data_IF_738678126477
#
_entry.id   IF_738678126477
#
_cell.length_a   1.000
_cell.length_b   1.000
_cell.length_c   1.000
_cell.angle_alpha   90.00
_cell.angle_beta   90.00
_cell.angle_gamma   90.00
#
_symmetry.space_group_name_H-M   'P 1'
#
loop_
_entity.id
_entity.type
_entity.pdbx_description
1 polymer ?
#
# COMPACT_ATOMS: atom_id res chain seq x y z
N UNK A 1 -14.44 -15.25 0.87
CA UNK A 1 -14.54 -14.13 1.16
C UNK A 1 -14.95 -12.94 0.26
N UNK A 2 -15.79 -12.62 0.76
CA UNK A 2 -16.34 -11.19 -0.51
C UNK A 2 -15.57 -10.66 -0.91
N UNK A 3 -15.44 -9.93 -2.02
CA UNK A 3 -14.23 -9.14 -2.78
C UNK A 3 -15.02 -8.30 -3.51
N UNK A 4 -14.29 -6.99 -3.58
CA UNK A 4 -15.05 -6.00 -4.89
C UNK A 4 -13.36 -5.78 -4.98
N UNK A 5 -13.65 -5.31 -6.11
CA UNK A 5 -12.48 -4.55 -7.78
C UNK A 5 -12.65 -3.43 -8.57
N UNK A 6 -12.34 -2.52 -7.87
CA UNK A 6 -12.80 -1.19 -8.38
C UNK A 6 -12.11 -0.90 -9.45
N UNK A 7 -10.92 -1.71 -9.56
CA UNK A 7 -9.86 -1.11 -11.17
C UNK A 7 -10.65 -1.47 -12.50
N UNK A 8 -10.40 -1.27 -13.47
CA UNK A 8 -10.77 -1.64 -14.90
C UNK A 8 -10.90 -3.23 -15.23
N UNK A 9 -9.64 -3.74 -14.55
CA UNK A 9 -9.33 -5.13 -14.30
C UNK A 9 -10.57 -6.18 -13.68
N UNK A 10 -11.38 -6.69 -13.92
CA UNK A 10 -12.03 -7.92 -12.94
C UNK A 10 -12.99 -6.98 -12.07
N UNK A 11 -13.79 -5.59 -12.47
CA UNK A 11 -14.73 -5.14 -12.06
C UNK A 11 -15.45 -5.67 -11.80
N UNK A 12 -15.87 -5.78 -10.39
CA UNK A 12 -17.48 -6.49 -10.09
C UNK A 12 -18.03 -5.64 -8.98
N UNK A 13 -17.90 -3.95 -9.12
CA UNK A 13 -18.65 -2.78 -8.47
C UNK A 13 -19.54 -2.17 -9.57
N UNK A 14 -20.52 -1.90 -9.83
CA UNK A 14 -21.28 -1.61 -10.21
C UNK A 14 -20.85 0.36 -10.65
N UNK A 15 -20.65 0.67 -12.17
CA UNK A 15 -21.02 1.81 -12.16
C UNK A 15 -19.82 2.71 -11.54
N UNK A 16 -19.21 4.18 -12.48
CA UNK A 16 -17.76 5.14 -12.91
C UNK A 16 -17.55 5.84 -11.39
N UNK A 17 -18.73 5.37 -10.67
CA UNK A 17 -18.22 6.05 -8.99
C UNK A 17 -18.76 5.68 -7.76
N UNK A 18 -18.08 3.64 -8.39
CA UNK A 18 -18.55 2.70 -7.32
C UNK A 18 -17.82 3.41 -5.82
N UNK A 19 -16.92 3.28 -5.79
CA UNK A 19 -16.17 4.23 -4.54
C UNK A 19 -17.06 5.20 -3.60
N UNK A 20 -17.42 6.01 -4.57
CA UNK A 20 -18.49 7.11 -3.77
C UNK A 20 -19.76 6.73 -3.42
N UNK A 21 -20.46 5.98 -4.50
CA UNK A 21 -21.59 5.14 -4.12
C UNK A 21 -21.98 3.99 -2.58
N UNK A 22 -20.47 3.07 -2.54
CA UNK A 22 -20.35 2.77 -1.48
C UNK A 22 -20.28 2.93 -0.31
N UNK A 23 -19.03 3.93 -0.30
CA UNK A 23 -18.35 5.34 0.75
C UNK A 23 -18.80 6.39 0.82
N UNK A 24 -20.10 7.44 1.17
CA UNK A 24 -20.60 8.49 0.73
C UNK A 24 -19.45 9.41 1.55
N UNK A 25 -19.15 8.93 2.44
CA UNK A 25 -18.17 9.72 3.74
C UNK A 25 -16.82 9.87 2.83
N UNK A 26 -16.52 8.80 2.12
CA UNK A 26 -15.19 9.11 1.45
C UNK A 26 -15.45 10.36 0.26
N UNK A 27 -16.19 11.07 0.43
CA UNK A 27 -16.48 12.02 -0.79
C UNK A 27 -16.04 13.31 -0.01
N UNK A 28 -16.44 13.47 0.83
CA UNK A 28 -16.54 14.84 2.39
C UNK A 28 -15.07 15.41 2.91
N UNK A 29 -14.71 16.42 2.25
CA UNK A 29 -14.09 17.24 3.03
C UNK A 29 -12.73 17.42 2.30
N UNK A 30 -13.05 17.82 1.18
CA UNK A 30 -11.73 17.68 0.14
C UNK A 30 -10.85 19.21 -0.63
N UNK A 31 -10.01 20.25 0.17
CA UNK A 31 -9.26 20.81 -0.31
C UNK A 31 -8.52 20.31 -1.29
N UNK A 32 -8.43 20.56 -2.67
CA UNK A 32 -7.43 20.30 -3.85
C UNK A 32 -6.51 19.47 -3.58
N UNK A 33 -6.54 18.21 -3.07
CA UNK A 33 -5.91 16.66 -3.32
C UNK A 33 -6.30 16.03 -4.83
N UNK A 34 -5.18 15.27 -5.23
CA UNK A 34 -5.58 14.03 -6.40
C UNK A 34 -7.16 13.25 -6.09
N UNK A 35 -8.29 13.86 -6.89
CA UNK A 35 -9.63 12.97 -6.47
C UNK A 35 -9.22 11.52 -6.20
N UNK A 36 -9.05 10.59 -6.93
CA UNK A 36 -8.77 9.26 -6.92
C UNK A 36 -7.63 9.02 -5.50
N UNK A 37 -6.65 9.20 -5.57
CA UNK A 37 -5.70 8.22 -3.93
C UNK A 37 -6.70 8.57 -3.07
N UNK A 38 -7.26 9.79 -2.63
CA UNK A 38 -8.03 9.84 -1.79
C UNK A 38 -9.19 9.05 -1.28
N UNK A 39 -9.91 8.93 -1.98
CA UNK A 39 -10.75 7.97 -2.45
C UNK A 39 -10.72 7.03 -2.05
N UNK A 40 -9.66 6.17 -2.72
CA UNK A 40 -9.38 4.87 -3.04
C UNK A 40 -8.48 4.44 -1.36
N UNK A 41 -7.68 5.40 -1.00
CA UNK A 41 -7.17 5.02 0.51
C UNK A 41 -8.50 5.01 1.81
N UNK A 42 -9.51 6.07 1.38
CA UNK A 42 -10.66 5.92 1.88
C UNK A 42 -11.20 4.91 2.28
N UNK A 43 -11.54 4.37 1.17
CA UNK A 43 -11.62 3.01 0.92
C UNK A 43 -11.58 2.08 1.43
N UNK A 44 -10.56 2.14 1.40
CA UNK A 44 -9.20 0.73 1.83
C UNK A 44 -9.27 0.66 3.31
N UNK A 45 -9.89 1.81 3.70
CA UNK A 45 -10.22 1.74 5.62
C UNK A 45 -11.49 1.15 5.88
N UNK A 46 -12.16 0.25 4.83
CA UNK A 46 -13.57 -0.02 5.52
C UNK A 46 -13.39 -1.79 4.71
N UNK A 47 -11.82 -2.28 4.62
CA UNK A 47 -11.94 -3.39 4.29
C UNK A 47 -10.84 -4.27 5.39
N UNK A 48 -10.80 -5.44 5.74
CA UNK A 48 -9.64 -6.60 6.33
C UNK A 48 -8.57 -6.19 5.71
N UNK A 49 -8.90 -7.00 4.64
CA UNK A 49 -7.48 -6.98 3.50
C UNK A 49 -7.42 -6.09 2.32
N UNK A 50 -6.27 -6.02 1.85
CA UNK A 50 -6.31 -5.23 0.23
C UNK A 50 -5.32 -5.64 -0.71
N UNK A 51 -5.46 -6.15 -1.68
CA UNK A 51 -4.12 -6.61 -2.65
C UNK A 51 -3.60 -5.71 -2.69
N UNK A 52 -2.04 -5.94 -3.01
CA UNK A 52 -1.35 -4.87 -2.91
C UNK A 52 -0.19 -5.32 -4.25
N UNK A 53 -0.59 -5.45 -5.61
CA UNK A 53 0.13 -6.44 -6.57
C UNK A 53 1.07 -5.37 -7.19
N UNK A 54 2.13 -5.57 -7.30
CA UNK A 54 3.17 -4.43 -8.25
C UNK A 54 3.34 -5.05 -9.21
N UNK A 55 3.66 -3.51 -10.22
CA UNK A 55 3.79 -3.65 -12.04
C UNK A 55 4.84 -5.03 -11.40
N UNK A 56 5.54 -5.31 -11.16
CA UNK A 56 7.30 -5.87 -11.32
C UNK A 56 7.61 -6.44 -10.27
N UNK A 57 8.42 -7.70 -10.50
CA UNK A 57 8.81 -8.50 -9.40
C UNK A 57 10.44 -7.92 -9.25
N UNK A 58 10.62 -6.72 -8.62
CA UNK A 58 12.21 -6.22 -9.01
C UNK A 58 12.37 -5.92 -7.64
N UNK A 59 13.44 -6.14 -7.01
CA UNK A 59 14.38 -5.56 -5.68
C UNK A 59 13.96 -4.15 -5.43
N UNK A 60 13.40 -3.67 -3.85
CA UNK A 60 13.04 -2.84 -3.69
C UNK A 60 12.12 -1.73 -4.27
N UNK A 61 11.07 -2.25 -5.10
CA UNK A 61 10.41 -1.58 -5.85
C UNK A 61 8.93 -1.98 -5.39
N UNK A 62 8.63 -1.13 -4.00
CA UNK A 62 7.44 -0.70 -3.84
C UNK A 62 7.02 0.21 -3.52
N UNK A 63 5.50 0.28 -4.04
CA UNK A 63 4.72 1.46 -4.20
C UNK A 63 3.80 1.80 -3.42
N UNK A 64 2.93 2.79 -3.43
CA UNK A 64 1.85 3.31 -2.99
C UNK A 64 1.04 2.61 -2.87
N UNK A 65 0.41 1.41 -3.45
CA UNK A 65 -0.33 0.44 -2.93
C UNK A 65 0.34 -0.48 -2.06
N UNK A 66 0.85 -0.71 -1.19
CA UNK A 66 1.64 -1.45 -0.16
C UNK A 66 1.49 -0.48 0.84
N UNK A 67 2.02 0.99 0.74
CA UNK A 67 1.95 2.08 2.35
C UNK A 67 0.58 2.62 2.31
N UNK A 68 -0.78 2.69 0.92
CA UNK A 68 -1.46 2.96 1.37
C UNK A 68 -2.60 2.02 1.56
N UNK A 69 -2.04 0.24 1.50
CA UNK A 69 -3.29 -0.37 2.30
C UNK A 69 -2.70 0.10 4.24
N UNK A 70 -1.62 -0.19 4.28
CA UNK A 70 -1.18 0.18 5.03
C UNK A 70 -1.46 1.22 6.45
N UNK A 71 -1.62 2.60 5.42
CA UNK A 71 -1.76 3.78 6.21
C UNK A 71 -3.46 3.43 6.69
N UNK A 72 -4.25 3.10 5.42
CA UNK A 72 -5.76 2.75 5.39
C UNK A 72 -6.22 2.15 6.99
N UNK A 73 -5.15 0.97 7.15
CA UNK A 73 -5.65 0.24 8.19
C UNK A 73 -6.21 -1.13 7.90
N UNK A 74 -5.97 -1.91 6.58
CA UNK A 74 -6.05 -2.87 6.34
C UNK A 74 -4.55 -3.55 6.35
N UNK A 75 -4.73 -4.98 6.18
CA UNK A 75 -3.58 -5.67 6.18
C UNK A 75 -3.36 -6.25 4.47
N UNK A 76 -2.05 -5.64 3.48
CA UNK A 76 -1.96 -6.00 2.50
C UNK A 76 -1.71 -6.97 2.59
N UNK A 77 -1.89 -7.79 1.37
CA UNK A 77 -1.87 -9.28 0.87
C UNK A 77 -0.66 -8.91 -0.50
N UNK A 78 0.31 -8.97 -0.23
CA UNK A 78 1.13 -8.06 -1.43
C UNK A 78 1.93 -9.13 -2.09
N UNK A 79 2.20 -9.10 -3.38
CA UNK A 79 2.85 -9.38 -4.58
C UNK A 79 3.73 -8.38 -5.08
N UNK A 80 4.95 -8.57 -5.09
CA UNK A 80 5.94 -7.39 -5.47
C UNK A 80 7.38 -8.02 -5.10
N UNK A 81 8.18 -6.92 -4.59
CA UNK A 81 9.76 -6.79 -4.59
C UNK A 81 9.54 -8.13 -3.50
N UNK A 82 11.18 -8.97 -3.79
CA UNK A 82 11.25 -9.98 -2.81
C UNK A 82 12.00 -9.76 -1.51
N UNK A 83 12.77 -8.49 -1.34
CA UNK A 83 13.22 -7.83 -0.09
C UNK A 83 12.03 -6.84 0.46
N UNK A 84 10.65 -7.16 0.28
CA UNK A 84 9.48 -6.03 1.19
C UNK A 84 9.47 -6.22 2.57
N UNK A 85 9.84 -7.10 3.35
CA UNK A 85 10.07 -7.12 4.64
C UNK A 85 11.56 -6.05 5.31
N UNK A 86 12.53 -6.08 4.44
CA UNK A 86 13.45 -5.05 4.88
C UNK A 86 12.59 -3.68 4.48
N UNK A 87 11.25 -3.12 4.22
CA UNK A 87 11.00 -1.97 4.22
C UNK A 87 9.40 -1.81 4.61
N UNK A 88 8.81 -2.68 5.35
CA UNK A 88 8.10 -2.65 6.32
C UNK A 88 8.29 -2.90 7.44
N UNK A 89 6.91 -2.81 8.78
CA UNK A 89 7.16 -3.31 9.76
C UNK A 89 6.89 -4.74 9.83
N UNK A 90 7.73 -5.46 10.88
CA UNK A 90 7.35 -6.74 11.13
C UNK A 90 5.92 -7.47 11.24
N UNK A 91 5.63 -7.97 10.60
CA UNK A 91 4.25 -8.91 10.65
C UNK A 91 3.18 -8.11 10.21
N UNK A 92 3.81 -6.88 9.38
CA UNK A 92 2.25 -6.33 8.80
C UNK A 92 1.86 -6.35 7.77
N UNK A 93 2.19 -7.91 6.79
CA UNK A 93 1.83 -8.06 5.32
C UNK A 93 1.40 -9.12 5.51
N UNK A 94 0.85 -10.10 4.60
CA UNK A 94 0.83 -11.43 4.23
C UNK A 94 1.69 -11.14 2.81
N UNK A 95 2.54 -11.94 2.72
CA UNK A 95 3.19 -12.08 1.59
C UNK A 95 2.77 -13.48 0.61
N UNK A 96 2.18 -12.87 -0.46
CA UNK A 96 1.10 -13.73 -1.28
C UNK A 96 2.58 -15.07 -2.13
N UNK A 97 3.20 -14.19 -2.29
CA UNK A 97 4.33 -15.52 -2.87
C UNK A 97 4.74 -16.46 -1.97
N UNK A 98 4.63 -16.38 -0.82
CA UNK A 98 5.25 -17.43 -0.24
C UNK A 98 4.42 -18.63 -0.18
N UNK A 99 3.08 -18.79 -0.31
CA UNK A 99 2.05 -19.68 -0.35
C UNK A 99 2.43 -20.37 -1.59
N UNK A 100 2.27 -21.90 -1.51
CA UNK A 100 2.39 -22.72 -2.67
C UNK A 100 1.20 -22.50 -3.92
N UNK A 101 0.03 -22.30 -3.38
CA UNK A 101 -0.95 -22.27 -4.32
C UNK A 101 -1.72 -20.81 -3.67
N UNK A 102 -2.84 -20.50 -4.94
CA UNK A 102 -3.72 -19.13 -4.78
C UNK A 102 -4.98 -20.17 -3.56
N UNK A 103 -5.49 -21.37 -3.61
CA UNK A 103 -5.93 -21.63 -2.54
C UNK A 103 -5.74 -21.86 -1.30
N UNK A 104 -3.98 -22.12 -0.64
CA UNK A 104 -3.38 -21.93 0.18
C UNK A 104 -3.45 -20.45 1.02
N UNK A 105 -2.93 -19.73 0.25
CA UNK A 105 -3.22 -18.24 0.53
C UNK A 105 -4.58 -17.84 0.95
N UNK A 106 -6.03 -18.01 0.24
CA UNK A 106 -6.98 -17.88 0.42
C UNK A 106 -7.64 -18.33 1.63
N UNK A 107 -7.55 -19.60 1.90
CA UNK A 107 -7.71 -20.45 3.11
C UNK A 107 -6.79 -19.88 4.76
N UNK A 108 -5.83 -19.12 4.33
CA UNK A 108 -4.80 -18.66 5.21
C UNK A 108 -5.56 -17.32 5.68
N UNK A 109 -6.22 -16.68 3.89
CA UNK A 109 -6.82 -15.15 4.34
C UNK A 109 -7.68 -15.50 5.45
N UNK A 110 -9.01 -16.40 4.97
CA UNK A 110 -10.12 -16.99 5.52
C UNK A 110 -9.57 -17.35 7.37
N UNK A 111 -8.60 -17.61 7.53
CA UNK A 111 -8.44 -18.56 8.44
C UNK A 111 -8.24 -16.28 9.41
N UNK A 112 -7.20 -15.86 8.66
CA UNK A 112 -6.72 -14.54 9.67
C UNK A 112 -8.14 -13.92 9.63
N UNK A 113 -8.96 -14.06 8.78
CA UNK A 113 -10.21 -13.21 8.84
C UNK A 113 -11.35 -13.41 9.84
N UNK A 114 -11.60 -14.77 10.37
CA UNK A 114 -11.99 -15.22 11.37
C UNK A 114 -11.36 -15.05 13.25
N UNK A 115 -9.90 -14.97 12.74
CA UNK A 115 -9.39 -14.95 14.15
C UNK A 115 -9.00 -13.65 14.82
N UNK A 116 -9.50 -12.95 15.31
CA UNK A 116 -9.14 -11.99 15.68
C UNK A 116 -7.40 -11.74 16.46
N UNK A 117 -7.37 -12.75 17.14
CA UNK A 117 -5.63 -12.90 17.66
C UNK A 117 -4.82 -12.59 16.70
N UNK A 118 -4.94 -13.60 14.99
CA UNK A 118 -4.15 -13.12 14.51
C UNK A 118 -4.27 -12.21 13.25
N UNK A 119 -5.40 -11.83 13.29
CA UNK A 119 -5.67 -10.26 12.77
C UNK A 119 -5.09 -9.65 13.47
N UNK A 120 -5.32 -9.28 14.87
CA UNK A 120 -5.12 -8.04 15.97
C UNK A 120 -3.23 -8.44 15.58
N UNK A 121 -2.65 -9.38 15.49
CA UNK A 121 -1.45 -9.61 15.14
C UNK A 121 -0.45 -8.92 13.76
N UNK A 122 -1.07 -8.70 12.90
CA UNK A 122 -0.84 -7.79 11.83
C UNK A 122 -0.70 -6.68 12.15
N UNK A 123 -1.65 -5.83 13.43
CA UNK A 123 -1.41 -4.13 13.96
C UNK A 123 -0.70 -4.43 14.83
N UNK A 124 0.21 -5.16 15.70
CA UNK A 124 0.47 -5.10 16.45
C UNK A 124 1.54 -3.71 16.39
N UNK A 125 2.47 -4.02 15.46
CA UNK A 125 3.41 -2.68 14.90
C UNK A 125 2.72 -1.43 15.13
N UNK A 126 1.22 -1.28 14.95
CA UNK A 126 1.05 0.35 15.04
C UNK A 126 0.88 0.47 16.72
N UNK A 127 1.38 -0.06 17.66
CA UNK A 127 0.98 0.10 18.99
C UNK A 127 2.73 0.79 19.64
N UNK A 128 3.77 0.58 18.97
CA UNK A 128 4.59 1.56 19.31
C UNK A 128 5.34 2.40 18.52
N UNK A 129 4.20 2.99 17.37
CA UNK A 129 4.40 3.63 16.14
C UNK A 129 5.25 3.21 15.30
N UNK A 130 5.43 4.21 14.25
CA UNK A 130 6.39 3.67 13.19
C UNK A 130 7.99 3.78 13.36
N UNK A 131 8.22 2.23 13.69
CA UNK A 131 9.68 2.40 13.90
C UNK A 131 10.78 1.47 13.04
N UNK A 132 12.13 1.89 13.38
CA UNK A 132 12.82 0.46 12.66
C UNK A 132 12.61 0.96 11.26
N UNK A 133 12.84 -0.09 10.18
CA UNK A 133 12.98 0.26 8.52
C UNK A 133 12.03 1.08 7.62
N UNK A 134 11.03 0.66 8.59
CA UNK A 134 9.55 1.38 7.91
C UNK A 134 9.62 2.90 8.33
N UNK A 135 10.16 3.46 9.45
CA UNK A 135 10.25 4.94 9.53
C UNK A 135 11.42 5.55 8.72
N UNK A 136 12.47 4.50 8.82
CA UNK A 136 13.34 4.73 7.49
C UNK A 136 13.23 5.27 6.24
N UNK A 137 12.51 4.08 5.77
CA UNK A 137 11.79 4.36 4.47
C UNK A 137 11.20 5.57 4.00
N UNK A 138 9.80 5.56 5.51
CA UNK A 138 8.82 6.53 4.90
C UNK A 138 9.84 7.83 4.98
N UNK A 139 10.70 8.35 6.05
CA UNK A 139 11.51 9.45 6.52
C UNK A 139 12.10 10.02 4.83
N UNK A 140 12.51 8.57 4.18
CA UNK A 140 13.76 8.83 3.14
C UNK A 140 12.71 9.53 1.34
N UNK A 141 11.26 8.78 2.26
CA UNK A 141 10.41 8.08 0.63
C UNK A 141 9.37 9.87 0.90
N UNK A 142 9.27 9.67 1.97
CA UNK A 142 8.39 11.06 1.88
C UNK A 142 8.67 12.31 2.67
N UNK A 143 9.64 12.19 3.79
CA UNK A 143 9.85 14.15 4.41
C UNK A 143 11.15 14.54 4.02
N UNK A 144 12.15 13.52 3.09
CA UNK A 144 13.45 14.11 2.64
C UNK A 144 13.16 13.99 1.12
N UNK A 145 12.76 13.55 0.17
CA UNK A 145 12.31 13.59 -1.29
C UNK A 145 12.52 15.15 -2.35
N UNK A 146 11.87 15.92 -1.26
CA UNK A 146 12.17 17.42 -2.03
C UNK A 146 13.71 18.14 -1.80
N UNK A 147 14.28 17.64 -0.68
CA UNK A 147 15.20 18.09 0.16
C UNK A 147 16.27 17.38 -1.07
N UNK A 148 16.12 15.87 -1.10
CA UNK A 148 17.30 15.20 -2.03
C UNK A 148 17.18 15.82 -3.67
N UNK A 149 15.82 15.51 -3.80
CA UNK A 149 16.06 16.15 -5.34
C UNK A 149 16.51 17.57 -5.39
N UNK A 150 16.13 18.38 -4.82
CA UNK A 150 17.39 20.01 -4.81
C UNK A 150 18.26 19.51 -4.61
N UNK A 151 19.20 19.16 -3.81
CA UNK A 151 20.21 18.77 -3.90
C UNK A 151 21.21 18.10 -4.83
N UNK A 152 20.21 16.85 -5.75
CA UNK A 152 20.76 16.54 -6.74
C UNK A 152 20.79 17.66 -7.95
N UNK A 153 19.75 18.46 -8.37
CA UNK A 153 19.89 19.14 -9.04
C UNK A 153 20.55 20.60 -8.90
N UNK A 154 21.23 20.52 -7.60
CA UNK A 154 22.18 21.54 -6.93
C UNK A 154 23.00 20.89 -7.74
N UNK A 155 23.75 19.83 -7.29
CA UNK A 155 25.23 19.47 -7.75
C UNK A 155 25.21 19.11 -9.22
N UNK A 156 24.03 19.22 -10.01
CA UNK A 156 24.15 18.93 -11.24
C UNK A 156 24.06 20.28 -11.94
N UNK A 157 24.33 21.41 -11.30
CA UNK A 157 24.59 22.84 -11.86
C UNK A 157 23.01 23.18 -12.48
N UNK A 158 21.94 22.39 -12.27
CA UNK A 158 20.87 22.62 -12.90
C UNK A 158 20.54 21.95 -14.45
N UNK A 159 21.45 21.56 -14.73
CA UNK A 159 21.25 20.80 -15.92
C UNK A 159 20.68 19.79 -16.34
N UNK A 160 20.17 19.28 -17.34
CA UNK A 160 19.20 18.26 -17.18
C UNK A 160 20.10 16.77 -17.39
N UNK A 161 19.51 15.80 -16.72
CA UNK A 161 20.03 14.53 -16.68
C UNK A 161 20.85 14.07 -18.44
N UNK A 162 20.29 14.45 -19.66
CA UNK A 162 20.95 14.67 -20.65
C UNK A 162 21.83 14.92 -20.90
N UNK A 163 22.46 15.51 -20.04
CA UNK A 163 23.94 16.50 -20.28
C UNK A 163 24.91 16.03 -19.29
N UNK A 164 24.48 14.67 -18.12
CA UNK A 164 25.71 13.98 -17.75
C UNK A 164 26.11 12.57 -18.57
N UNK A 165 26.90 12.62 -19.34
CA UNK A 165 27.79 11.64 -20.34
C UNK A 165 29.33 11.70 -19.57
#
# INVERSE_FOLDING_TARGET
>A
LPHHSFGKCLNNVDGPNAILTMYPRCTEGQGGRSYWSYHLHCAMSHYKFVLAIENTWTESYVTEKLFYALDAGAIPIYFGAPNVLDLVPPGSIIEGSKFKSMESLAEYVKQVANDPVLYSGYHAWRRCGVMGNYYQTRAVSLDSLPCRLCSIVSRAGGKDATSIS
#
